data_IF_668412557214
#
_entry.id   IF_668412557214
#
_cell.length_a   1.000
_cell.length_b   1.000
_cell.length_c   1.000
_cell.angle_alpha   90.00
_cell.angle_beta   90.00
_cell.angle_gamma   90.00
#
_symmetry.space_group_name_H-M   'P 1'
#
loop_
_entity.id
_entity.type
_entity.pdbx_description
1 polymer ?
#
# COMPACT_ATOMS: atom_id res chain seq x y z
N UNK A 1 -20.13 -25.62 -15.36
CA UNK A 1 -18.86 -26.48 -14.61
C UNK A 1 -17.84 -26.38 -15.62
N UNK A 2 -17.31 -25.22 -16.01
CA UNK A 2 -16.54 -25.42 -17.05
C UNK A 2 -15.12 -24.24 -16.51
N UNK A 3 -15.24 -23.85 -15.14
CA UNK A 3 -13.83 -23.17 -14.71
C UNK A 3 -13.00 -23.73 -13.56
N UNK A 4 -13.67 -25.05 -13.41
CA UNK A 4 -12.16 -26.00 -13.02
C UNK A 4 -11.24 -26.50 -13.64
N UNK A 5 -11.22 -26.57 -14.81
CA UNK A 5 -10.45 -26.99 -16.29
C UNK A 5 -9.49 -25.57 -16.27
N UNK A 6 -9.61 -24.57 -16.41
CA UNK A 6 -8.62 -23.48 -16.83
C UNK A 6 -7.70 -23.35 -15.72
N UNK A 7 -8.26 -23.72 -14.42
CA UNK A 7 -6.85 -23.40 -13.35
C UNK A 7 -5.48 -24.77 -13.36
N UNK A 8 -5.90 -25.99 -13.99
CA UNK A 8 -4.98 -27.02 -13.79
C UNK A 8 -3.85 -26.72 -15.27
N UNK A 9 -4.31 -26.15 -16.03
CA UNK A 9 -3.73 -25.63 -17.56
C UNK A 9 -2.17 -24.36 -16.63
N UNK A 10 -2.11 -24.17 -15.66
CA UNK A 10 -1.38 -23.30 -15.24
C UNK A 10 -0.14 -23.58 -14.46
N UNK A 11 -0.52 -24.96 -13.87
CA UNK A 11 0.19 -25.59 -13.31
C UNK A 11 1.52 -26.40 -13.63
N UNK A 12 1.08 -26.44 -14.99
CA UNK A 12 2.11 -27.62 -16.06
C UNK A 12 3.03 -27.14 -16.54
N UNK A 13 2.73 -25.54 -16.55
CA UNK A 13 3.34 -25.04 -17.64
C UNK A 13 4.52 -23.81 -17.31
N UNK A 14 4.94 -24.10 -15.52
CA UNK A 14 6.04 -23.79 -14.96
C UNK A 14 6.93 -24.47 -14.38
N UNK A 15 6.90 -25.76 -14.86
CA UNK A 15 7.35 -26.82 -14.57
C UNK A 15 8.86 -27.27 -15.32
N UNK A 16 8.75 -27.13 -16.48
CA UNK A 16 9.65 -27.36 -17.80
C UNK A 16 10.86 -25.94 -18.32
N UNK A 17 10.78 -25.18 -17.17
CA UNK A 17 12.02 -23.78 -16.97
C UNK A 17 13.01 -23.80 -16.61
N UNK A 18 13.22 -25.33 -15.40
CA UNK A 18 13.93 -25.24 -14.55
C UNK A 18 15.19 -26.60 -15.00
N UNK A 19 14.31 -27.00 -16.22
CA UNK A 19 15.82 -28.44 -16.87
C UNK A 19 16.50 -27.84 -17.75
N UNK A 20 17.00 -26.57 -18.05
CA UNK A 20 18.33 -26.13 -18.65
C UNK A 20 19.14 -25.54 -18.12
N UNK A 21 19.71 -26.07 -17.20
CA UNK A 21 20.95 -25.67 -16.58
C UNK A 21 21.97 -27.14 -15.77
N UNK A 22 22.01 -28.42 -16.12
CA UNK A 22 22.98 -29.20 -15.79
C UNK A 22 23.25 -30.11 -16.48
N UNK A 23 23.66 -29.47 -17.66
CA UNK A 23 24.95 -30.13 -18.82
C UNK A 23 26.08 -29.81 -18.96
N UNK A 24 27.43 -29.60 -18.14
CA UNK A 24 28.15 -29.10 -17.63
C UNK A 24 28.93 -29.53 -16.75
N UNK A 25 28.99 -30.51 -16.46
CA UNK A 25 29.81 -31.10 -14.78
C UNK A 25 31.13 -31.28 -15.65
N UNK A 26 31.70 -30.74 -16.46
CA UNK A 26 33.28 -31.07 -16.48
C UNK A 26 34.03 -30.39 -15.24
N UNK A 27 34.97 -31.40 -14.35
CA UNK A 27 36.07 -30.38 -13.60
C UNK A 27 36.88 -29.84 -13.96
N UNK A 28 36.54 -28.32 -14.67
CA UNK A 28 37.42 -27.18 -14.75
C UNK A 28 37.75 -26.54 -13.72
N UNK A 29 39.11 -26.43 -13.31
CA UNK A 29 39.64 -25.62 -12.23
C UNK A 29 38.61 -24.18 -11.78
N UNK A 30 38.74 -23.95 -10.66
CA UNK A 30 38.39 -22.24 -10.07
C UNK A 30 39.54 -21.68 -10.98
N UNK A 31 39.40 -21.69 -12.44
CA UNK A 31 39.87 -20.41 -12.54
C UNK A 31 38.71 -19.17 -13.00
N UNK A 32 38.76 -18.45 -12.36
CA UNK A 32 37.98 -17.33 -12.79
C UNK A 32 37.89 -17.06 -14.26
N UNK A 33 37.00 -17.65 -15.20
CA UNK A 33 36.63 -16.86 -16.31
C UNK A 33 36.15 -15.72 -16.55
N UNK A 34 37.25 -14.53 -16.45
CA UNK A 34 36.85 -13.36 -16.07
C UNK A 34 35.36 -13.05 -17.18
N UNK A 35 35.04 -13.77 -18.20
CA UNK A 35 33.79 -13.83 -19.21
C UNK A 35 32.75 -14.26 -18.33
N UNK A 36 32.97 -15.06 -17.49
CA UNK A 36 31.50 -15.57 -16.55
C UNK A 36 31.30 -14.48 -15.31
N UNK A 37 32.55 -13.61 -14.95
CA UNK A 37 32.28 -12.87 -13.96
C UNK A 37 31.98 -11.01 -14.67
N UNK A 38 32.45 -10.94 -15.71
CA UNK A 38 32.03 -10.31 -16.80
C UNK A 38 30.47 -10.17 -17.10
N UNK A 39 30.03 -11.08 -17.24
CA UNK A 39 28.46 -11.64 -17.28
C UNK A 39 27.88 -11.45 -16.31
N UNK A 40 28.44 -11.80 -14.96
CA UNK A 40 27.48 -11.34 -13.89
C UNK A 40 27.11 -9.97 -13.02
N UNK A 41 28.62 -9.50 -13.34
CA UNK A 41 28.46 -7.51 -13.47
C UNK A 41 27.94 -6.73 -14.21
N UNK A 42 27.99 -7.46 -15.63
CA UNK A 42 26.77 -7.19 -16.53
C UNK A 42 25.32 -6.77 -16.81
N UNK A 43 25.11 -7.70 -15.13
CA UNK A 43 23.96 -8.16 -15.26
C UNK A 43 23.85 -7.69 -14.01
N UNK A 44 24.30 -6.97 -13.21
CA UNK A 44 24.21 -6.18 -12.17
C UNK A 44 23.84 -4.65 -12.21
N UNK A 45 25.04 -4.37 -13.31
CA UNK A 45 24.92 -3.26 -14.48
C UNK A 45 23.76 -2.63 -14.72
N UNK A 46 22.87 -3.75 -15.49
CA UNK A 46 21.88 -3.45 -16.40
C UNK A 46 20.62 -3.80 -15.34
N UNK A 47 20.46 -4.30 -14.40
CA UNK A 47 19.15 -3.58 -13.06
C UNK A 47 19.38 -2.93 -12.37
N UNK A 48 20.45 -2.34 -12.31
CA UNK A 48 20.69 -0.59 -11.29
C UNK A 48 20.31 0.29 -12.49
N UNK A 49 20.56 0.48 -13.66
CA UNK A 49 20.20 1.19 -14.94
C UNK A 49 18.90 1.14 -14.83
N UNK A 50 17.92 -0.27 -15.07
CA UNK A 50 16.49 -0.37 -14.65
C UNK A 50 16.25 0.41 -13.56
N UNK A 51 16.90 0.11 -12.53
CA UNK A 51 16.01 0.59 -11.41
C UNK A 51 16.12 2.34 -11.12
N UNK A 52 17.00 2.70 -11.53
CA UNK A 52 17.49 3.92 -11.35
C UNK A 52 16.05 5.08 -12.52
N UNK A 53 15.82 3.96 -13.52
CA UNK A 53 14.82 4.96 -14.48
C UNK A 53 13.43 4.97 -13.65
N UNK A 54 12.37 3.87 -12.77
CA UNK A 54 11.57 3.23 -12.19
C UNK A 54 11.89 4.18 -11.12
N UNK A 55 13.26 4.87 -10.59
CA UNK A 55 12.83 5.67 -9.11
C UNK A 55 12.11 7.01 -9.22
N UNK A 56 12.19 7.75 -10.25
CA UNK A 56 11.07 8.59 -10.40
C UNK A 56 9.68 8.79 -10.38
N UNK A 57 8.96 8.61 -9.32
CA UNK A 57 7.52 8.64 -9.24
C UNK A 57 7.81 8.82 -7.14
N UNK A 58 8.43 9.29 -6.41
CA UNK A 58 8.74 9.63 -5.06
C UNK A 58 7.99 10.93 -4.81
N UNK A 59 8.72 11.89 -5.18
CA UNK A 59 9.19 12.66 -4.32
C UNK A 59 8.63 14.08 -5.94
N UNK A 60 7.51 14.27 -6.27
CA UNK A 60 6.69 15.41 -6.53
C UNK A 60 5.90 16.26 -5.30
N UNK A 61 6.74 16.83 -4.53
CA UNK A 61 6.24 17.72 -3.52
C UNK A 61 6.40 19.29 -4.49
N UNK A 62 5.99 20.02 -4.83
CA UNK A 62 6.20 21.21 -5.59
C UNK A 62 7.08 21.76 -4.52
N UNK A 63 7.73 23.00 -4.57
CA UNK A 63 8.38 23.67 -4.05
C UNK A 63 7.88 24.70 -3.48
N UNK A 64 7.36 25.03 -2.37
CA UNK A 64 5.86 25.68 -1.65
C UNK A 64 6.32 27.29 -1.61
N UNK A 65 5.53 27.56 -3.05
CA UNK A 65 5.26 29.47 -3.77
C UNK A 65 4.99 29.53 -1.78
N UNK A 66 5.47 30.36 -1.11
CA UNK A 66 4.55 31.25 -0.34
C UNK A 66 3.72 32.32 -0.90
N UNK A 67 2.37 31.31 -0.86
CA UNK A 67 1.20 32.09 -0.67
C UNK A 67 0.72 32.05 0.49
N UNK A 68 0.32 33.50 0.25
CA UNK A 68 -0.33 34.31 1.50
C UNK A 68 -1.24 33.62 1.85
N UNK A 69 -1.40 32.94 3.04
CA UNK A 69 -2.19 31.59 4.03
C UNK A 69 -3.36 32.32 3.85
N UNK A 70 -4.28 32.31 3.53
CA UNK A 70 -5.49 32.66 3.75
C UNK A 70 -6.07 32.20 5.09
N UNK A 71 -6.70 32.76 6.46
CA UNK A 71 -6.63 32.06 7.53
C UNK A 71 -6.98 30.42 7.04
N UNK A 72 -6.73 29.59 7.63
CA UNK A 72 -7.14 28.04 7.48
C UNK A 72 -8.53 28.20 8.15
N UNK A 73 -9.12 27.59 7.37
CA UNK A 73 -10.58 27.06 7.98
C UNK A 73 -10.01 26.15 9.02
N UNK A 74 -10.66 26.41 9.82
CA UNK A 74 -10.41 25.81 11.32
C UNK A 74 -10.39 24.27 10.94
N UNK A 75 -9.50 23.45 10.90
CA UNK A 75 -9.87 21.94 10.02
C UNK A 75 -9.98 21.25 11.45
N UNK A 76 -10.92 20.30 11.10
CA UNK A 76 -11.49 19.29 11.85
C UNK A 76 -10.51 18.31 11.99
N UNK A 77 -10.00 18.45 13.25
CA UNK A 77 -9.28 16.94 13.29
C UNK A 77 -9.63 16.04 13.92
N UNK A 78 -9.58 14.57 13.29
CA UNK A 78 -10.30 13.27 13.44
C UNK A 78 -9.01 12.84 14.29
N UNK A 79 -9.31 12.75 15.65
CA UNK A 79 -8.18 12.16 16.94
C UNK A 79 -7.71 10.80 16.09
N UNK A 80 -6.13 10.36 16.49
CA UNK A 80 -5.88 9.18 16.47
C UNK A 80 -6.48 7.82 17.23
N UNK A 81 -6.70 7.98 18.63
CA UNK A 81 -7.74 7.48 19.59
C UNK A 81 -9.02 7.31 18.55
N UNK A 82 -9.70 7.64 18.01
CA UNK A 82 -10.84 7.34 17.52
C UNK A 82 -10.39 6.54 16.11
N UNK A 83 -9.33 6.26 16.14
CA UNK A 83 -8.99 5.53 14.85
C UNK A 83 -9.47 4.15 14.86
N UNK A 84 -9.69 3.20 14.28
CA UNK A 84 -10.00 1.55 13.95
C UNK A 84 -10.19 1.26 12.73
N UNK A 85 -9.40 0.26 12.44
CA UNK A 85 -8.67 -1.17 11.18
C UNK A 85 -9.49 -2.12 11.80
N UNK A 86 -10.30 -2.67 10.80
CA UNK A 86 -10.53 -3.87 10.73
C UNK A 86 -10.60 -4.62 9.71
N UNK A 87 -10.85 -6.14 9.68
CA UNK A 87 -11.12 -6.78 8.62
C UNK A 87 -12.98 -7.01 8.38
N UNK A 88 -13.50 -6.69 7.46
CA UNK A 88 -15.05 -6.65 7.19
C UNK A 88 -15.28 -7.49 6.07
N UNK A 89 -16.60 -7.85 5.64
CA UNK A 89 -16.87 -9.01 4.53
C UNK A 89 -16.49 -8.16 3.17
N UNK A 90 -16.78 -7.10 3.10
CA UNK A 90 -16.47 -6.17 1.71
C UNK A 90 -15.18 -5.80 1.41
N UNK A 91 -13.82 -6.37 2.65
CA UNK A 91 -12.44 -5.95 3.05
C UNK A 91 -12.06 -5.43 4.12
N UNK A 92 -11.08 -4.86 4.04
CA UNK A 92 -10.26 -3.87 5.16
C UNK A 92 -11.31 -2.43 5.56
N UNK A 93 -11.89 -2.42 6.56
CA UNK A 93 -12.35 -1.38 6.81
C UNK A 93 -11.09 -0.50 7.63
N UNK A 94 -11.12 1.04 6.87
CA UNK A 94 -10.09 2.02 7.71
C UNK A 94 -10.91 2.88 8.03
N UNK A 95 -11.11 3.35 9.27
CA UNK A 95 -11.96 4.78 9.42
C UNK A 95 -11.75 5.39 11.05
N UNK A 96 -12.70 5.62 11.38
CA UNK A 96 -12.62 6.18 12.75
C UNK A 96 -14.47 5.45 13.46
N UNK A 97 -14.44 5.46 15.13
CA UNK A 97 -15.81 5.33 15.42
C UNK A 97 -16.52 6.13 15.40
N UNK A 98 -17.76 5.95 15.22
CA UNK A 98 -18.80 7.54 15.37
C UNK A 98 -19.11 8.27 16.89
N UNK A 99 -19.47 7.32 17.49
CA UNK A 99 -19.65 7.71 18.96
C UNK A 99 -17.89 8.23 19.66
N UNK A 100 -17.31 7.89 19.44
CA UNK A 100 -15.67 8.19 19.69
C UNK A 100 -15.71 9.77 19.28
N UNK A 101 -15.70 9.86 17.85
CA UNK A 101 -16.12 11.36 16.98
C UNK A 101 -16.73 12.26 17.50
N UNK A 102 -18.13 11.59 18.16
CA UNK A 102 -19.23 12.88 18.25
C UNK A 102 -18.92 13.52 20.08
N UNK A 103 -17.77 12.37 20.61
CA UNK A 103 -17.65 13.19 21.99
C UNK A 103 -15.89 14.03 21.78
N UNK A 104 -15.33 13.45 21.40
CA UNK A 104 -14.24 14.12 21.25
C UNK A 104 -13.79 15.56 20.58
N UNK A 105 -15.26 15.72 19.40
CA UNK A 105 -14.89 16.56 18.26
C UNK A 105 -15.99 17.88 18.55
N UNK A 106 -17.61 17.23 19.17
CA UNK A 106 -18.36 17.91 19.34
C UNK A 106 -18.60 18.27 17.76
N UNK A 107 -18.26 18.25 16.55
CA UNK A 107 -19.09 18.54 15.27
C UNK A 107 -20.02 18.05 14.88
N UNK A 108 -20.38 18.35 13.80
CA UNK A 108 -21.61 17.21 13.30
C UNK A 108 -20.50 16.41 12.01
N UNK A 109 -20.89 14.83 12.16
CA UNK A 109 -20.52 14.31 11.54
C UNK A 109 -20.99 13.97 9.91
N UNK A 110 -20.84 14.12 8.79
CA UNK A 110 -21.36 13.75 7.94
C UNK A 110 -21.68 12.67 7.57
N UNK A 111 -23.50 11.99 7.38
CA UNK A 111 -23.80 11.10 7.04
C UNK A 111 -23.78 10.47 5.97
N UNK A 112 -22.99 11.14 5.00
CA UNK A 112 -22.54 10.55 3.79
C UNK A 112 -21.52 9.58 3.97
N UNK A 113 -20.88 9.74 5.12
CA UNK A 113 -19.77 9.22 5.40
C UNK A 113 -19.93 7.83 6.45
N UNK A 114 -21.11 7.52 6.57
CA UNK A 114 -21.54 6.87 7.71
C UNK A 114 -21.40 5.42 7.12
N UNK A 115 -21.11 4.48 7.69
CA UNK A 115 -21.44 3.38 7.48
C UNK A 115 -21.32 2.40 8.76
N UNK A 116 -22.18 1.36 8.80
CA UNK A 116 -22.79 0.49 9.36
C UNK A 116 -22.23 -0.58 9.40
N UNK A 117 -21.17 -1.26 10.64
CA UNK A 117 -20.74 -2.78 10.82
C UNK A 117 -21.67 -3.13 11.69
N UNK A 118 -22.21 -4.55 11.67
CA UNK A 118 -21.86 -5.67 12.79
C UNK A 118 -20.63 -5.91 13.39
N UNK A 119 -20.70 -5.66 14.56
CA UNK A 119 -19.37 -5.77 15.97
C UNK A 119 -19.98 -6.86 16.85
N UNK A 120 -18.76 -7.43 17.60
CA UNK A 120 -19.10 -8.64 18.93
C UNK A 120 -20.15 -7.88 19.90
N UNK A 121 -20.41 -6.05 19.66
CA UNK A 121 -21.27 -5.82 20.40
C UNK A 121 -22.29 -4.41 19.98
N UNK A 122 -22.73 -5.53 18.69
CA UNK A 122 -23.74 -5.26 17.57
C UNK A 122 -23.90 -4.56 16.99
N UNK A 123 -24.51 -3.99 16.31
CA UNK A 123 -24.27 -2.37 15.23
C UNK A 123 -23.76 -1.47 16.01
N UNK A 124 -22.59 -1.08 15.40
CA UNK A 124 -22.61 0.72 15.59
C UNK A 124 -21.88 1.22 14.19
N UNK A 125 -22.04 2.43 14.08
CA UNK A 125 -21.74 3.46 12.87
C UNK A 125 -19.99 3.75 13.12
N UNK A 126 -19.70 3.47 11.87
CA UNK A 126 -17.88 4.11 11.47
C UNK A 126 -18.36 4.93 10.31
N UNK A 127 -17.33 5.68 10.44
CA UNK A 127 -16.91 7.12 9.39
C UNK A 127 -15.41 6.47 8.68
N UNK A 128 -15.57 6.46 6.93
CA UNK A 128 -14.25 6.19 6.41
C UNK A 128 -13.56 7.17 6.62
N UNK A 129 -11.70 7.30 6.63
CA UNK A 129 -10.90 7.98 6.97
C UNK A 129 -10.82 9.13 5.89
N UNK A 130 -11.06 8.03 4.54
CA UNK A 130 -10.89 8.29 3.22
C UNK A 130 -12.14 9.56 2.62
N UNK A 131 -13.35 9.17 3.29
CA UNK A 131 -14.27 10.06 2.80
C UNK A 131 -14.33 11.32 3.76
N UNK A 132 -14.13 11.35 5.19
CA UNK A 132 -13.72 12.10 6.02
C UNK A 132 -13.37 13.43 5.45
N UNK A 133 -11.96 12.87 4.84
CA UNK A 133 -11.18 13.82 4.42
C UNK A 133 -11.36 14.63 3.19
N UNK A 134 -12.39 14.02 2.63
CA UNK A 134 -12.90 14.73 1.81
C UNK A 134 -13.68 15.68 1.90
N UNK A 135 -14.44 15.21 2.90
CA UNK A 135 -15.20 16.31 3.70
C UNK A 135 -14.62 17.79 4.80
N UNK A 136 -12.98 17.65 4.51
CA UNK A 136 -12.76 18.87 5.24
C UNK A 136 -11.67 18.42 6.41
N UNK A 137 -11.88 17.09 6.99
CA UNK A 137 -11.71 16.37 8.11
C UNK A 137 -10.17 15.78 8.03
N UNK A 138 -8.96 16.13 8.67
CA UNK A 138 -7.52 16.15 8.99
C UNK A 138 -7.89 14.96 9.94
N UNK A 139 -6.39 13.46 9.69
CA UNK A 139 -6.02 12.34 10.80
C UNK A 139 -5.15 13.84 11.88
N UNK A 140 -5.38 13.48 12.61
CA UNK A 140 -4.33 13.87 13.75
C UNK A 140 -3.28 13.08 13.16
N UNK A 141 -1.80 13.82 13.23
CA UNK A 141 -0.75 13.23 12.53
C UNK A 141 0.06 12.36 14.28
N UNK A 142 0.19 11.47 14.43
CA UNK A 142 1.49 11.14 15.11
C UNK A 142 2.62 11.63 15.21
N UNK A 143 2.98 12.59 15.78
CA UNK A 143 4.75 13.07 16.02
C UNK A 143 5.22 11.71 16.50
N UNK A 144 6.10 11.01 15.89
CA UNK A 144 6.86 10.52 16.52
C UNK A 144 7.85 11.02 17.15
N UNK A 145 8.12 10.82 18.36
CA UNK A 145 8.95 11.54 19.36
C UNK A 145 10.20 10.11 19.84
#
# INVERSE_FOLDING_TARGET
MFHTLRTTLSAAALSALLAVGAIGASTAPAQADSRDAAAVIAGIIALYAIGRAIDDRGDRRPPSQLHHVPAHPRQIVAPAQCYREFQTRDGFFRGYAGHCLQRSTHVALPQACARDYRTDRGWRTFYGGRCLSQYGWVREGHRSH
#
